data_IF_229950021444
#
_entry.id   IF_229950021444
#
_cell.length_a   1.000
_cell.length_b   1.000
_cell.length_c   1.000
_cell.angle_alpha   90.00
_cell.angle_beta   90.00
_cell.angle_gamma   90.00
#
_symmetry.space_group_name_H-M   'P 1'
#
loop_
_entity.id
_entity.type
_entity.pdbx_description
1 polymer ?
#
# COMPACT_ATOMS: atom_id res chain seq x y z
N UNK A 1 -25.86 7.79 0.04
CA UNK A 1 -24.69 7.46 -0.35
C UNK A 1 -23.52 8.70 -0.73
N UNK A 2 -22.86 9.10 -0.09
CA UNK A 2 -21.95 10.25 -0.85
C UNK A 2 -21.00 9.28 -1.58
N UNK A 3 -21.02 9.01 -2.86
CA UNK A 3 -19.55 8.51 -3.87
C UNK A 3 -18.63 9.15 -3.69
N UNK A 4 -17.39 8.70 -3.42
CA UNK A 4 -16.25 9.76 -3.66
C UNK A 4 -15.24 8.58 -4.70
N UNK A 5 -15.24 9.29 -5.95
CA UNK A 5 -14.24 8.83 -6.79
C UNK A 5 -12.63 9.25 -6.74
N UNK A 6 -12.06 8.31 -7.02
CA UNK A 6 -10.44 8.38 -6.79
C UNK A 6 -10.13 7.98 -7.95
N UNK A 7 -8.36 9.00 -8.58
CA UNK A 7 -7.76 8.37 -9.41
C UNK A 7 -6.42 7.90 -9.28
N UNK A 8 -6.12 6.57 -9.32
CA UNK A 8 -4.96 6.27 -8.51
C UNK A 8 -3.96 4.83 -9.60
N UNK A 9 -2.90 4.92 -9.52
CA UNK A 9 -1.96 3.95 -10.07
C UNK A 9 -1.34 2.75 -10.03
N UNK A 10 -1.50 1.53 -10.26
CA UNK A 10 -0.82 0.71 -9.92
C UNK A 10 0.42 0.24 -10.98
N UNK A 11 1.63 0.09 -10.29
CA UNK A 11 2.70 -0.12 -11.05
C UNK A 11 3.07 -2.09 -11.11
N UNK A 12 3.24 -2.35 -12.15
CA UNK A 12 3.23 -3.73 -12.49
C UNK A 12 4.21 -3.77 -13.30
N UNK A 13 3.87 -5.61 -13.92
CA UNK A 13 4.76 -6.10 -15.14
C UNK A 13 3.59 -6.14 -16.30
N UNK A 14 4.54 -5.77 -17.43
CA UNK A 14 2.93 -6.63 -18.50
C UNK A 14 2.70 -7.69 -18.81
N UNK A 15 3.47 -9.06 -18.68
CA UNK A 15 2.76 -10.43 -18.49
C UNK A 15 1.72 -10.35 -17.16
N UNK A 16 1.51 -9.14 -16.38
CA UNK A 16 0.49 -9.11 -15.00
C UNK A 16 -0.37 -8.54 -15.44
N UNK A 17 -0.07 -7.02 -16.16
CA UNK A 17 -1.16 -5.98 -16.45
C UNK A 17 -2.25 -6.81 -17.40
N UNK A 18 -1.79 -7.46 -18.14
CA UNK A 18 -2.38 -8.27 -19.56
C UNK A 18 -3.44 -9.05 -18.46
N UNK A 19 -3.10 -9.55 -17.82
CA UNK A 19 -4.17 -10.86 -16.66
C UNK A 19 -4.90 -9.96 -15.71
N UNK A 20 -4.21 -8.52 -15.22
CA UNK A 20 -5.19 -7.67 -14.01
C UNK A 20 -6.35 -7.21 -15.40
N UNK A 21 -6.05 -7.05 -16.77
CA UNK A 21 -7.00 -6.24 -17.20
C UNK A 21 -8.27 -7.21 -18.02
N UNK A 22 -7.67 -8.47 -18.10
CA UNK A 22 -8.48 -9.96 -18.46
C UNK A 22 -9.13 -10.32 -17.41
N UNK A 23 -9.01 -10.63 -16.31
CA UNK A 23 -9.26 -11.32 -14.95
C UNK A 23 -9.30 -10.01 -14.27
N UNK A 24 -9.36 -8.74 -14.20
CA UNK A 24 -9.32 -8.16 -13.13
C UNK A 24 -8.24 -8.19 -11.68
N UNK A 25 -8.30 -7.42 -10.87
CA UNK A 25 -7.63 -7.57 -9.98
C UNK A 25 -7.93 -8.79 -8.76
N UNK A 26 -6.80 -9.08 -8.20
CA UNK A 26 -7.20 -10.09 -7.27
C UNK A 26 -6.76 -9.65 -5.85
N UNK A 27 -7.39 -10.45 -4.97
CA UNK A 27 -6.87 -9.57 -3.29
C UNK A 27 -6.00 -10.70 -3.21
N UNK A 28 -4.77 -10.57 -2.35
CA UNK A 28 -3.49 -11.08 -2.47
C UNK A 28 -4.21 -12.09 -0.78
N UNK A 29 -3.57 -13.21 -1.42
CA UNK A 29 -3.41 -14.37 -0.39
C UNK A 29 -2.68 -14.81 1.47
N UNK A 30 -3.04 -14.98 2.30
CA UNK A 30 -2.09 -14.28 3.44
C UNK A 30 -0.98 -14.87 3.30
N UNK A 31 -0.01 -14.36 3.42
CA UNK A 31 1.28 -14.88 3.63
C UNK A 31 2.70 -14.54 4.51
N UNK A 32 3.07 -15.63 5.09
CA UNK A 32 4.20 -15.52 6.22
C UNK A 32 5.38 -14.31 5.24
N UNK A 33 5.29 -14.11 4.09
CA UNK A 33 6.60 -13.00 2.97
C UNK A 33 6.05 -11.76 3.53
N UNK A 34 4.29 -11.43 3.46
CA UNK A 34 3.87 -10.19 3.08
C UNK A 34 4.33 -9.14 4.32
N UNK A 35 4.65 -7.69 3.71
CA UNK A 35 4.95 -6.74 4.49
C UNK A 35 3.99 -5.58 3.96
N UNK A 36 2.85 -5.47 4.39
CA UNK A 36 1.56 -4.93 3.47
C UNK A 36 1.12 -3.69 4.75
N UNK A 37 1.68 -2.25 4.38
CA UNK A 37 1.65 -1.72 4.85
C UNK A 37 0.12 -1.14 5.95
N UNK A 38 -0.92 -1.16 4.97
CA UNK A 38 -2.59 -1.25 5.34
C UNK A 38 -3.35 -2.08 5.46
N UNK A 39 -2.50 -3.48 5.64
CA UNK A 39 -3.32 -4.94 5.07
C UNK A 39 -3.68 -5.34 3.97
N UNK A 40 -4.10 -6.52 3.90
CA UNK A 40 -4.78 -7.52 2.75
C UNK A 40 -5.32 -6.75 1.59
N UNK A 41 -4.69 -6.02 0.74
CA UNK A 41 -5.75 -5.18 -0.30
C UNK A 41 -4.74 -4.95 -1.24
N UNK A 42 -5.81 -4.59 -2.49
CA UNK A 42 -4.79 -4.23 -3.33
C UNK A 42 -4.23 -2.58 -3.63
N UNK A 43 -2.44 -2.33 -3.70
CA UNK A 43 -2.39 -1.40 -3.64
C UNK A 43 -1.96 -0.44 -4.92
N UNK A 44 -2.25 0.80 -4.18
CA UNK A 44 -2.20 1.43 -5.28
C UNK A 44 -1.32 3.30 -5.03
N UNK A 45 -0.89 3.77 -6.01
CA UNK A 45 -0.31 5.28 -5.35
C UNK A 45 -1.30 6.21 -6.12
N UNK A 46 -1.48 7.56 -5.63
CA UNK A 46 -1.90 9.15 -5.61
C UNK A 46 -1.06 9.58 -6.65
N UNK A 47 -0.20 9.60 -7.24
CA UNK A 47 0.87 9.58 -8.19
C UNK A 47 1.44 8.26 -9.41
N UNK A 48 1.49 9.13 -10.38
CA UNK A 48 1.99 7.90 -11.56
C UNK A 48 3.35 7.61 -11.09
N UNK A 49 4.43 8.69 -10.94
CA UNK A 49 5.78 8.65 -10.81
C UNK A 49 5.94 7.39 -9.70
N UNK A 50 5.19 7.16 -8.44
CA UNK A 50 5.76 6.21 -7.84
C UNK A 50 4.93 5.11 -7.86
N UNK A 51 4.04 5.12 -8.83
CA UNK A 51 4.11 3.60 -9.59
C UNK A 51 5.11 3.27 -10.64
N UNK A 52 5.28 4.19 -11.58
CA UNK A 52 6.19 3.72 -12.24
C UNK A 52 7.27 3.28 -11.99
N UNK A 53 8.10 4.45 -10.52
CA UNK A 53 9.45 3.69 -9.82
C UNK A 53 9.21 2.70 -9.54
N UNK A 54 7.95 1.96 -8.86
CA UNK A 54 7.86 0.62 -8.28
C UNK A 54 7.81 -0.43 -9.49
N UNK A 55 7.20 -0.06 -10.52
CA UNK A 55 7.10 -1.35 -11.70
C UNK A 55 8.61 -1.15 -12.06
N UNK A 56 9.26 -0.14 -12.62
CA UNK A 56 10.89 -0.39 -12.54
C UNK A 56 11.44 -1.16 -11.60
N UNK A 57 11.44 -1.03 -10.22
CA UNK A 57 11.81 -1.49 -9.53
C UNK A 57 11.76 -3.27 -9.46
N UNK A 58 10.43 -3.39 -9.48
CA UNK A 58 9.87 -4.40 -9.97
C UNK A 58 10.93 -5.44 -11.02
N UNK A 59 10.54 -4.92 -12.32
CA UNK A 59 11.47 -5.29 -13.37
C UNK A 59 13.05 -5.59 -13.02
N UNK A 60 13.24 -5.06 -12.29
CA UNK A 60 14.83 -5.32 -11.79
C UNK A 60 15.20 -5.96 -11.00
N UNK A 61 14.46 -6.29 -9.46
CA UNK A 61 14.56 -7.61 -9.13
C UNK A 61 13.76 -9.01 -9.19
N UNK A 62 13.06 -9.13 -10.27
CA UNK A 62 12.67 -10.68 -10.81
C UNK A 62 13.39 -10.86 -12.38
N UNK A 63 14.41 -10.35 -12.62
CA UNK A 63 15.02 -10.29 -13.79
C UNK A 63 14.58 -10.99 -14.82
N UNK A 64 13.35 -10.22 -15.18
CA UNK A 64 12.46 -11.04 -16.11
C UNK A 64 12.79 -9.90 -17.33
N UNK A 65 13.69 -10.52 -18.36
CA UNK A 65 13.57 -10.00 -19.74
C UNK A 65 12.94 -9.89 -20.63
N UNK A 66 12.04 -10.77 -20.21
CA UNK A 66 10.32 -10.70 -21.36
C UNK A 66 9.43 -9.87 -21.19
N UNK A 67 9.87 -9.08 -19.48
CA UNK A 67 8.24 -8.38 -18.64
C UNK A 67 9.18 -6.47 -18.94
N UNK A 68 8.62 -5.97 -19.36
CA UNK A 68 8.72 -4.14 -19.16
C UNK A 68 7.53 -4.16 -18.08
N UNK A 69 8.16 -3.10 -17.67
CA UNK A 69 7.19 -2.05 -16.66
C UNK A 69 6.28 -1.30 -17.36
N UNK A 70 5.38 -1.35 -16.79
CA UNK A 70 3.69 -0.99 -16.90
C UNK A 70 3.21 -0.03 -16.03
N UNK A 71 2.47 0.85 -16.17
CA UNK A 71 1.44 1.59 -15.07
C UNK A 71 0.14 1.36 -15.19
N UNK A 72 -0.53 0.93 -14.64
CA UNK A 72 -2.16 1.08 -14.75
C UNK A 72 -2.61 2.47 -13.97
N UNK A 73 -3.95 3.32 -14.85
CA UNK A 73 -3.93 4.53 -14.35
C UNK A 73 -5.70 3.52 -14.15
N UNK A 74 -6.18 3.74 -12.70
CA UNK A 74 -7.46 2.86 -12.43
C UNK A 74 -8.36 3.75 -11.51
N UNK A 75 -9.38 3.84 -11.92
CA UNK A 75 -10.49 4.56 -11.48
C UNK A 75 -11.26 3.64 -10.16
N UNK A 76 -11.01 4.08 -8.13
CA UNK A 76 -11.57 3.43 -7.32
C UNK A 76 -12.82 4.57 -6.99
N UNK A 77 -13.67 4.12 -7.45
CA UNK A 77 -15.02 4.81 -6.68
C UNK A 77 -15.63 3.73 -5.11
N UNK A 78 -16.53 4.62 -4.22
CA UNK A 78 -16.90 3.80 -3.26
C UNK A 78 -17.75 4.98 -2.37
N UNK A 79 -18.70 4.44 -1.62
CA UNK A 79 -18.69 5.33 -0.66
C UNK A 79 -17.59 6.27 0.72
N UNK A 80 -18.00 7.33 0.56
CA UNK A 80 -17.07 8.18 1.50
C UNK A 80 -17.07 7.76 2.47
N UNK A 81 -18.23 7.29 3.34
CA UNK A 81 -17.98 6.34 4.75
C UNK A 81 -17.13 5.32 4.87
N UNK A 82 -16.41 4.86 3.77
CA UNK A 82 -15.94 3.59 3.62
C UNK A 82 -14.63 3.40 3.10
N UNK A 83 -14.03 4.89 3.31
CA UNK A 83 -12.87 5.54 3.50
C UNK A 83 -12.45 5.67 4.56
N UNK A 84 -10.85 5.05 4.99
CA UNK A 84 -10.13 5.61 6.01
C UNK A 84 -9.12 6.23 5.27
N UNK A 85 -8.99 7.30 5.50
CA UNK A 85 -7.70 8.50 4.84
C UNK A 85 -6.87 8.70 6.20
N UNK A 86 -6.29 7.76 7.01
CA UNK A 86 -5.29 8.27 7.87
C UNK A 86 -4.06 9.45 8.03
N UNK A 87 -4.43 10.45 7.14
CA UNK A 87 -3.49 11.35 6.90
C UNK A 87 -4.80 12.66 7.55
N UNK A 88 -6.22 12.07 7.97
CA UNK A 88 -6.69 13.29 8.84
C UNK A 88 -6.55 13.16 9.85
N UNK A 89 -6.50 13.50 10.85
CA UNK A 89 -6.42 13.32 12.43
C UNK A 89 -7.42 12.90 12.83
N UNK A 90 -8.85 13.05 12.79
CA UNK A 90 -9.92 12.47 12.74
C UNK A 90 -10.21 10.74 12.58
N UNK A 91 -9.55 10.30 11.56
CA UNK A 91 -9.65 8.92 11.29
C UNK A 91 -8.41 8.14 12.04
N UNK A 92 -7.28 9.20 12.20
CA UNK A 92 -6.28 8.48 12.65
C UNK A 92 -5.97 8.14 14.34
N UNK A 93 -7.53 9.14 15.00
CA UNK A 93 -7.48 8.83 16.19
C UNK A 93 -8.66 7.80 16.07
N UNK A 94 -9.60 7.87 15.60
CA UNK A 94 -11.01 6.58 15.86
C UNK A 94 -9.70 5.20 15.48
N UNK A 95 -9.07 4.97 14.74
CA UNK A 95 -8.06 4.27 14.47
C UNK A 95 -7.42 3.38 15.62
N UNK A 96 -6.48 5.08 15.97
CA UNK A 96 -5.82 4.26 17.48
C UNK A 96 -6.87 3.75 18.81
N UNK A 97 -7.99 4.03 18.71
CA UNK A 97 -9.33 3.93 19.71
C UNK A 97 -9.06 2.42 19.05
N UNK A 98 -9.93 1.80 18.38
CA UNK A 98 -10.18 0.85 18.00
C UNK A 98 -8.77 -0.34 18.42
N UNK A 99 -7.74 0.47 17.65
CA UNK A 99 -6.60 -0.87 17.96
C UNK A 99 -6.27 -0.57 19.81
N UNK A 100 -6.76 -0.08 20.19
CA UNK A 100 -6.08 -0.29 21.90
C UNK A 100 -7.45 -0.90 22.19
N UNK A 101 -8.85 -0.97 21.80
CA UNK A 101 -9.65 -1.98 22.63
C UNK A 101 -9.27 -3.19 21.52
N UNK A 102 -9.49 -3.64 20.46
CA UNK A 102 -8.61 -4.82 20.22
C UNK A 102 -7.54 -5.28 21.15
N UNK A 103 -6.79 -4.58 21.32
CA UNK A 103 -5.48 -5.22 22.39
C UNK A 103 -6.24 -5.46 24.11
N UNK A 104 -7.23 -4.45 24.40
CA UNK A 104 -7.97 -5.44 25.13
C UNK A 104 -8.80 -6.26 25.20
N UNK A 105 -9.60 -6.61 24.02
CA UNK A 105 -10.09 -7.74 23.80
C UNK A 105 -9.62 -9.24 23.59
N UNK A 106 -7.92 -8.75 23.08
CA UNK A 106 -7.34 -9.68 22.92
C UNK A 106 -6.64 -11.32 24.17
N UNK A 107 -5.92 -9.70 25.01
CA UNK A 107 -5.99 -9.63 26.12
C UNK A 107 -6.44 -11.03 27.15
N UNK A 108 -8.04 -10.63 27.43
CA UNK A 108 -9.12 -11.24 28.08
C UNK A 108 -9.08 -12.58 27.19
N UNK A 109 -9.53 -12.34 26.14
CA UNK A 109 -9.74 -13.95 25.12
C UNK A 109 -8.77 -15.03 25.68
N UNK A 110 -7.65 -14.78 26.13
CA UNK A 110 -6.90 -15.48 26.09
C UNK A 110 -5.81 -16.46 25.15
N UNK A 111 -6.34 -15.78 23.82
CA UNK A 111 -6.14 -16.59 22.64
C UNK A 111 -4.10 -16.11 22.25
N UNK A 112 -3.53 -16.41 22.01
CA UNK A 112 -2.44 -16.09 22.17
C UNK A 112 -1.90 -16.74 20.23
N UNK A 113 -1.96 -15.18 19.42
CA UNK A 113 -1.33 -15.05 17.91
C UNK A 113 -0.11 -15.20 17.92
N UNK A 114 0.44 -16.12 16.95
CA UNK A 114 2.33 -16.66 16.75
C UNK A 114 2.01 -15.75 15.76
N UNK A 115 2.25 -14.40 15.50
CA UNK A 115 3.25 -13.69 14.49
C UNK A 115 4.18 -13.94 13.68
N UNK A 116 5.06 -14.97 15.04
CA UNK A 116 6.53 -15.45 14.49
C UNK A 116 6.59 -16.78 14.27
N UNK A 117 4.97 -17.46 13.52
CA UNK A 117 5.24 -18.78 13.18
C UNK A 117 5.36 -18.90 11.33
N UNK A 118 6.66 -20.06 11.20
CA UNK A 118 7.06 -19.63 9.79
C UNK A 118 8.01 -18.73 9.43
N UNK A 119 8.59 -17.84 10.59
CA UNK A 119 10.14 -16.91 10.35
C UNK A 119 11.10 -17.75 10.82
N UNK A 120 11.79 -17.08 10.40
CA UNK A 120 13.30 -17.59 10.54
C UNK A 120 13.45 -16.71 11.91
N UNK A 121 13.86 -17.11 12.85
CA UNK A 121 14.49 -16.96 14.72
C UNK A 121 15.90 -16.07 14.39
N UNK A 122 16.37 -16.58 13.49
CA UNK A 122 17.94 -16.03 13.34
C UNK A 122 18.22 -15.20 12.17
N UNK A 123 16.79 -14.71 11.61
CA UNK A 123 16.66 -13.68 10.99
C UNK A 123 17.08 -12.18 11.99
N UNK A 124 17.88 -11.53 11.15
CA UNK A 124 18.66 -10.03 11.76
C UNK A 124 17.14 -9.49 11.24
N UNK A 125 16.35 -9.50 10.57
CA UNK A 125 14.99 -8.73 10.80
C UNK A 125 13.53 -9.12 11.34
N UNK A 126 13.90 -10.21 12.05
CA UNK A 126 12.82 -11.02 13.04
C UNK A 126 11.78 -10.21 13.43
N UNK A 127 12.78 -9.07 13.94
CA UNK A 127 11.48 -8.48 15.26
C UNK A 127 10.72 -7.87 14.06
N UNK A 128 11.29 -6.93 13.27
CA UNK A 128 10.62 -6.29 12.30
C UNK A 128 9.60 -7.20 11.43
N UNK A 129 9.77 -8.02 11.26
CA UNK A 129 8.75 -8.83 10.45
C UNK A 129 7.55 -8.88 11.16
N UNK A 130 7.88 -9.32 12.48
CA UNK A 130 6.73 -9.78 13.30
C UNK A 130 5.64 -8.46 13.68
N UNK A 131 6.40 -7.11 14.41
CA UNK A 131 5.52 -6.51 13.99
C UNK A 131 5.01 -5.41 12.76
N UNK A 132 5.46 -5.70 11.29
CA UNK A 132 4.78 -5.90 9.86
C UNK A 132 3.67 -6.52 9.77
N UNK A 133 3.52 -7.57 10.80
CA UNK A 133 2.47 -8.59 10.42
C UNK A 133 1.07 -8.46 11.66
N UNK A 134 1.63 -7.93 12.85
CA UNK A 134 1.12 -7.11 13.74
C UNK A 134 0.33 -5.89 13.06
N UNK A 135 1.00 -4.86 12.29
CA UNK A 135 0.16 -4.19 12.19
C UNK A 135 -0.79 -4.48 10.96
N UNK A 136 -0.60 -5.34 9.80
CA UNK A 136 -1.30 -5.65 8.89
C UNK A 136 -2.39 -6.39 9.71
N UNK A 137 -2.26 -6.80 10.45
CA UNK A 137 -3.45 -7.96 11.15
C UNK A 137 -4.37 -6.51 11.72
N UNK A 138 -3.98 -5.75 12.35
CA UNK A 138 -4.98 -4.73 12.61
C UNK A 138 -5.50 -4.03 11.67
N UNK A 139 -4.64 -3.27 10.33
CA UNK A 139 -5.49 -2.96 9.63
C UNK A 139 -6.26 -3.57 8.83
N UNK A 140 -6.27 -5.57 8.87
CA UNK A 140 -7.34 -5.95 8.19
C UNK A 140 -8.47 -5.88 9.15
N UNK A 141 -8.17 -5.96 10.41
CA UNK A 141 -9.09 -6.13 11.36
C UNK A 141 -10.64 -5.11 11.42
N UNK A 142 -9.57 -3.46 11.21
CA UNK A 142 -9.98 -2.42 11.31
C UNK A 142 -11.37 -2.40 10.02
N UNK A 143 -10.30 -2.88 8.91
CA UNK A 143 -11.13 -2.47 7.51
C UNK A 143 -12.53 -3.45 7.63
N UNK A 144 -12.10 -4.87 8.29
CA UNK A 144 -13.17 -6.11 7.96
C UNK A 144 -14.11 -5.29 9.35
N UNK A 145 -14.15 -4.35 10.63
CA UNK A 145 -15.43 -4.07 11.52
C UNK A 145 -16.05 -2.91 10.93
N UNK A 146 -15.01 -2.05 10.38
CA UNK A 146 -15.98 -0.43 9.59
C UNK A 146 -16.40 -1.21 8.20
N UNK A 147 -15.71 -2.08 7.59
CA UNK A 147 -16.73 -2.32 6.28
C UNK A 147 -16.37 -1.55 5.42
N UNK A 148 -14.87 -1.54 5.52
CA UNK A 148 -14.23 -0.55 4.67
C UNK A 148 -13.94 -0.70 3.18
N UNK A 149 -14.20 -0.11 1.96
CA UNK A 149 -13.51 -0.16 0.97
C UNK A 149 -12.12 -0.04 0.44
N UNK A 150 -11.88 0.97 0.84
CA UNK A 150 -10.02 1.34 1.20
C UNK A 150 -9.93 1.85 2.20
N UNK A 151 -8.10 2.24 2.32
CA UNK A 151 -8.13 2.85 3.54
C UNK A 151 -6.72 3.51 2.95
N UNK A 152 -6.18 4.98 2.88
CA UNK A 152 -5.14 5.11 2.64
C UNK A 152 -4.15 6.49 3.44
N UNK A 153 -3.02 6.28 3.35
CA UNK A 153 -1.63 7.36 4.22
C UNK A 153 -0.68 7.63 3.53
N UNK A 154 -0.11 8.84 3.62
CA UNK A 154 1.00 9.20 3.60
C UNK A 154 2.36 8.38 4.48
N UNK A 155 2.98 8.15 3.60
CA UNK A 155 4.22 7.43 4.32
C UNK A 155 5.54 8.15 3.94
N UNK A 156 6.50 8.82 5.27
CA UNK A 156 7.38 9.50 4.70
C UNK A 156 8.87 8.23 4.66
N UNK A 157 9.95 8.92 3.45
CA UNK A 157 10.85 7.91 3.38
C UNK A 157 12.13 8.92 3.48
N UNK A 158 13.62 8.12 3.55
CA UNK A 158 14.45 8.88 3.50
C UNK A 158 14.85 9.36 1.71
N UNK A 159 14.36 8.52 0.31
CA UNK A 159 13.92 9.28 -0.83
C UNK A 159 13.53 7.43 -1.58
N UNK A 160 12.94 7.76 -2.44
CA UNK A 160 12.15 7.67 -3.83
C UNK A 160 13.09 6.84 -4.84
N UNK A 161 13.76 8.16 -5.63
CA UNK A 161 14.54 8.25 -6.35
C UNK A 161 15.76 7.46 -6.70
N UNK A 162 16.24 6.41 -8.14
CA UNK A 162 17.17 5.73 -7.56
C UNK A 162 18.43 6.06 -7.22
N UNK A 163 18.90 7.05 -7.27
CA UNK A 163 20.06 8.38 -6.81
C UNK A 163 19.73 8.16 -5.53
N UNK A 164 20.59 7.46 -4.77
CA UNK A 164 20.79 7.83 -3.11
C UNK A 164 22.00 8.64 -3.35
N UNK A 165 22.34 9.38 -3.86
CA UNK A 165 23.72 10.18 -4.29
C UNK A 165 23.13 11.37 -3.91
N UNK A 166 21.53 12.02 -5.20
CA UNK A 166 20.91 13.20 -5.47
C UNK A 166 20.77 13.91 -4.45
N UNK A 167 20.37 12.93 -2.89
CA UNK A 167 20.00 13.47 -1.31
C UNK A 167 20.86 13.70 -0.38
N UNK A 168 22.48 13.00 -0.59
CA UNK A 168 23.54 13.20 0.17
C UNK A 168 23.84 14.41 0.86
N UNK A 169 23.48 15.85 0.32
CA UNK A 169 24.05 16.75 0.85
C UNK A 169 23.29 17.09 2.26
N UNK A 170 24.51 17.08 3.17
CA UNK A 170 23.95 17.10 4.00
C UNK A 170 23.88 18.72 4.50
N UNK A 171 22.55 19.89 4.41
CA UNK A 171 22.84 20.89 4.26
C UNK A 171 22.29 21.34 5.61
N UNK A 172 22.65 22.10 5.93
CA UNK A 172 22.82 23.22 7.58
C UNK A 172 21.61 23.77 7.93
N UNK A 173 20.46 23.76 6.88
CA UNK A 173 19.20 24.31 7.50
C UNK A 173 17.90 23.27 7.20
N UNK A 174 17.21 23.52 7.59
CA UNK A 174 15.80 22.34 7.45
C UNK A 174 14.48 23.04 6.88
N UNK A 175 15.26 23.66 5.32
CA UNK A 175 14.27 23.71 4.34
C UNK A 175 13.77 22.80 3.19
N UNK A 176 14.49 21.54 3.32
CA UNK A 176 14.62 20.35 2.45
C UNK A 176 13.36 20.01 2.58
N UNK A 177 13.02 19.58 1.82
CA UNK A 177 11.16 18.99 1.66
C UNK A 177 11.64 17.54 1.86
N UNK A 178 11.06 16.80 3.07
CA UNK A 178 10.94 15.37 3.01
C UNK A 178 10.15 14.76 2.58
N UNK A 179 10.51 13.50 1.37
CA UNK A 179 9.80 12.80 0.83
C UNK A 179 9.19 11.66 1.65
N UNK A 180 7.75 11.98 0.79
CA UNK A 180 6.48 11.09 1.14
C UNK A 180 5.64 10.55 -0.14
N UNK A 181 5.36 9.09 0.56
CA UNK A 181 4.54 8.76 -0.91
C UNK A 181 3.09 8.22 -0.45
N UNK A 182 1.74 8.13 -1.00
CA UNK A 182 0.82 8.16 -0.25
C UNK A 182 0.52 6.92 -1.43
N UNK A 183 0.06 6.14 0.02
CA UNK A 183 -0.20 4.80 -0.40
C UNK A 183 -1.89 4.49 -0.17
N UNK A 184 -2.52 3.56 -1.21
CA UNK A 184 -3.77 3.58 -1.13
C UNK A 184 -4.19 1.92 -1.51
N UNK A 185 -4.58 1.28 -0.08
CA UNK A 185 -4.85 -0.25 -0.15
C UNK A 185 -6.59 -0.02 -0.43
N UNK A 186 -6.66 -0.97 -0.93
CA UNK A 186 -8.23 -1.59 -1.48
C UNK A 186 -8.66 -2.71 -1.67
N UNK A 187 -9.47 -3.03 -0.27
CA UNK A 187 -9.94 -4.55 0.42
C UNK A 187 -11.16 -4.64 0.05
N UNK A 188 -12.09 -4.09 -1.17
CA UNK A 188 -12.89 -4.80 -1.94
C UNK A 188 -13.21 -4.38 -3.36
N UNK A 189 -12.65 -5.35 -4.25
CA UNK A 189 -12.49 -5.21 -5.28
C UNK A 189 -13.78 -4.31 -6.45
N UNK A 190 -15.00 -4.65 -6.17
CA UNK A 190 -16.06 -3.34 -6.13
C UNK A 190 -15.94 -2.01 -6.31
N UNK A 191 -14.87 -1.53 -5.43
CA UNK A 191 -14.31 -0.85 -6.16
C UNK A 191 -13.41 0.03 -6.93
N UNK A 192 -13.02 -0.91 -7.46
CA UNK A 192 -12.16 -0.73 -8.30
C UNK A 192 -13.22 -0.71 -9.92
N UNK A 193 -12.83 0.43 -10.57
CA UNK A 193 -14.64 0.31 -11.66
C UNK A 193 -13.98 0.57 -13.04
N UNK A 194 -12.45 1.40 -13.17
CA UNK A 194 -11.97 1.08 -14.14
C UNK A 194 -10.39 1.28 -13.99
N UNK A 195 -9.98 0.59 -15.23
CA UNK A 195 -8.47 0.11 -15.26
C UNK A 195 -7.69 -0.01 -16.89
N UNK A 196 -7.30 0.93 -16.84
CA UNK A 196 -6.48 1.27 -18.24
C UNK A 196 -5.03 1.29 -18.04
N UNK A 197 -4.20 1.04 -19.24
CA UNK A 197 -2.42 1.14 -19.54
C UNK A 197 -2.54 2.77 -19.38
N UNK A 198 -1.53 3.21 -18.69
CA UNK A 198 -1.28 4.62 -18.63
C UNK A 198 -0.07 4.50 -19.37
N UNK A 199 -0.50 5.20 -20.43
CA UNK A 199 1.12 5.50 -21.34
C UNK A 199 1.73 7.30 -20.69
N UNK A 200 2.45 7.49 -20.32
CA UNK A 200 3.32 8.18 -20.21
C UNK A 200 3.82 9.41 -21.27
N UNK A 201 3.61 9.27 -22.80
CA UNK A 201 3.67 9.62 -24.03
C UNK A 201 2.86 10.24 -24.05
N UNK A 202 1.75 10.40 -23.59
CA UNK A 202 0.30 11.00 -23.86
C UNK A 202 0.20 12.58 -22.96
N UNK A 203 0.92 12.05 -22.09
CA UNK A 203 0.63 13.36 -20.80
C UNK A 203 2.46 13.82 -20.95
N UNK A 204 2.74 14.61 -21.88
CA UNK A 204 3.89 15.59 -21.89
C UNK A 204 4.05 16.31 -20.79
N UNK A 205 4.74 15.41 -19.59
CA UNK A 205 5.59 15.84 -18.55
C UNK A 205 6.55 15.98 -18.96
N UNK A 206 7.43 16.85 -19.64
CA UNK A 206 8.57 17.36 -19.09
C UNK A 206 8.99 18.19 -17.75
#
# INVERSE_FOLDING_TARGET
MLNKTLIAYHGTLSKYSNKILEDGFKLPQISTTHDHWLGHGVYFFDNFLYADNWAKRKCRAFHDSKSTDVVLQVKICTDSYKIADFDLPGETQKYNEAIENYDKKISQSRKFTSFGKGLNKCDKKFKQKIEKRIDCFYHDLYAKENDLGLAMRTFHKASPLLDTKQNRHSLSHGSYMEYSEKQICVYKLECIVDVLIYDSEVDGIC
#
